data_IF_511381922251
#
_entry.id   IF_511381922251
#
_cell.length_a   1.000
_cell.length_b   1.000
_cell.length_c   1.000
_cell.angle_alpha   90.00
_cell.angle_beta   90.00
_cell.angle_gamma   90.00
#
_symmetry.space_group_name_H-M   'P 1'
#
loop_
_entity.id
_entity.type
_entity.pdbx_description
1 polymer ?
#
# COMPACT_ATOMS: atom_id res chain seq x y z
N UNK A 1 26.46 9.59 -14.97
CA UNK A 1 26.73 9.27 -16.56
C UNK A 1 26.85 10.86 -17.38
N UNK A 2 27.52 11.10 -18.31
CA UNK A 2 27.61 12.60 -18.70
C UNK A 2 26.95 12.64 -20.37
N UNK A 3 27.02 11.57 -20.94
CA UNK A 3 25.95 11.37 -22.27
C UNK A 3 24.83 10.91 -22.25
N UNK A 4 23.77 11.36 -22.87
CA UNK A 4 22.24 11.21 -22.52
C UNK A 4 21.52 11.35 -23.66
N UNK A 5 20.61 10.76 -23.88
CA UNK A 5 19.74 11.24 -24.95
C UNK A 5 18.05 11.55 -24.26
N UNK A 6 17.59 12.94 -24.86
CA UNK A 6 16.35 13.30 -24.24
C UNK A 6 15.48 13.45 -25.22
N UNK A 7 14.35 13.71 -25.03
CA UNK A 7 13.19 14.02 -26.32
C UNK A 7 12.32 15.18 -25.66
N UNK A 8 12.46 16.41 -25.73
CA UNK A 8 12.19 17.75 -24.97
C UNK A 8 10.67 18.01 -26.53
N UNK A 9 9.35 18.11 -25.03
CA UNK A 9 8.52 18.74 -26.05
C UNK A 9 7.92 20.02 -25.45
N UNK A 10 8.28 21.06 -26.08
CA UNK A 10 7.27 22.33 -25.68
C UNK A 10 6.04 22.60 -26.97
N UNK A 11 5.36 22.67 -25.58
CA UNK A 11 3.92 23.37 -26.47
C UNK A 11 3.29 24.09 -26.08
N UNK A 12 2.67 25.52 -26.92
CA UNK A 12 2.00 26.82 -26.50
C UNK A 12 0.76 26.74 -27.26
N UNK A 13 0.28 27.57 -26.22
CA UNK A 13 -1.49 27.50 -26.17
C UNK A 13 -2.15 25.72 -25.64
N UNK A 14 -1.45 25.46 -24.76
CA UNK A 14 -2.38 24.02 -24.40
C UNK A 14 -2.59 23.93 -23.06
N UNK A 15 -3.56 23.19 -22.66
CA UNK A 15 -4.07 23.09 -21.06
C UNK A 15 -3.07 21.77 -20.94
N UNK A 16 -2.85 21.39 -19.21
CA UNK A 16 -2.50 20.16 -19.37
C UNK A 16 -3.11 19.05 -19.33
N UNK A 17 -4.28 18.83 -19.74
CA UNK A 17 -4.70 17.29 -20.02
C UNK A 17 -3.99 17.57 -21.64
N UNK A 18 -3.93 18.27 -22.48
CA UNK A 18 -3.33 18.31 -24.19
C UNK A 18 -1.59 17.89 -24.20
N UNK A 19 -0.87 18.24 -22.81
CA UNK A 19 0.34 17.65 -22.72
C UNK A 19 0.08 15.88 -22.43
N UNK A 20 -0.54 15.39 -20.98
CA UNK A 20 -0.88 14.60 -20.87
C UNK A 20 -1.10 13.26 -22.14
N UNK A 21 -2.52 14.21 -22.94
CA UNK A 21 -2.45 13.08 -23.87
C UNK A 21 -1.20 13.27 -25.24
N UNK A 22 -0.65 13.81 -25.50
CA UNK A 22 0.23 13.53 -25.93
C UNK A 22 1.56 12.84 -25.50
N UNK A 23 1.91 12.94 -24.07
CA UNK A 23 2.90 11.89 -24.00
C UNK A 23 2.50 10.68 -23.31
N UNK A 24 0.87 10.36 -23.31
CA UNK A 24 -0.15 9.01 -23.47
C UNK A 24 0.22 8.50 -24.76
N UNK A 25 0.21 9.12 -26.22
CA UNK A 25 0.04 8.58 -27.03
C UNK A 25 1.79 8.44 -27.94
N UNK A 26 2.69 9.42 -27.10
CA UNK A 26 4.00 8.92 -27.18
C UNK A 26 4.72 7.35 -26.75
N UNK A 27 4.19 7.28 -25.44
CA UNK A 27 4.58 6.03 -24.84
C UNK A 27 4.22 4.90 -25.23
N UNK A 28 3.00 5.01 -25.25
CA UNK A 28 2.40 3.97 -26.02
C UNK A 28 2.42 3.73 -27.31
N UNK A 29 2.89 4.18 -28.21
CA UNK A 29 3.52 4.19 -29.19
C UNK A 29 4.99 3.71 -29.36
N UNK A 30 5.85 4.40 -28.65
CA UNK A 30 7.12 3.58 -27.94
C UNK A 30 7.23 2.06 -27.30
N UNK A 31 6.03 1.68 -26.39
CA UNK A 31 5.95 0.10 -26.12
C UNK A 31 5.40 -0.30 -26.96
N UNK A 32 4.35 -0.16 -27.93
CA UNK A 32 4.05 -0.65 -29.25
C UNK A 32 5.28 -1.44 -30.18
N UNK A 33 6.33 -0.59 -30.41
CA UNK A 33 7.08 -1.02 -30.89
C UNK A 33 8.08 -1.87 -29.89
N UNK A 34 8.10 -1.74 -28.82
CA UNK A 34 8.88 -3.03 -27.84
C UNK A 34 7.87 -4.51 -27.83
N UNK A 35 6.55 -4.55 -28.84
CA UNK A 35 5.61 -5.47 -28.24
C UNK A 35 4.70 -5.09 -27.10
N UNK A 36 4.84 -4.19 -26.08
CA UNK A 36 4.03 -3.62 -25.27
C UNK A 36 2.78 -3.47 -25.71
N UNK A 37 1.51 -3.96 -25.58
CA UNK A 37 0.43 -2.92 -25.49
C UNK A 37 0.06 -2.45 -24.38
N UNK A 38 -0.45 -0.99 -23.96
CA UNK A 38 -1.21 -0.34 -22.95
C UNK A 38 -2.27 0.56 -23.59
N UNK A 39 -3.44 0.63 -23.35
CA UNK A 39 -4.06 1.28 -22.98
C UNK A 39 -4.05 2.38 -22.79
N UNK A 40 -4.91 3.52 -23.46
CA UNK A 40 -5.02 4.79 -23.17
C UNK A 40 -6.43 5.80 -23.24
N UNK A 41 -6.69 6.31 -22.18
CA UNK A 41 -5.95 7.37 -21.63
C UNK A 41 -5.83 6.38 -19.85
N UNK A 42 -4.32 6.73 -19.94
CA UNK A 42 -3.76 6.33 -18.88
C UNK A 42 -4.69 6.45 -17.74
N UNK A 43 -4.64 5.50 -16.50
CA UNK A 43 -5.65 6.04 -14.87
C UNK A 43 -4.70 7.29 -14.29
N UNK A 44 -5.61 7.84 -13.92
CA UNK A 44 -5.64 9.12 -12.69
C UNK A 44 -5.85 9.11 -11.06
N UNK A 45 -4.83 9.62 -10.77
CA UNK A 45 -4.63 9.35 -9.41
C UNK A 45 -4.03 10.64 -8.58
N UNK A 46 -4.79 11.25 -7.51
CA UNK A 46 -3.99 12.80 -7.13
C UNK A 46 -3.31 11.76 -6.06
N UNK A 47 -2.24 12.82 -5.72
CA UNK A 47 -1.33 12.75 -4.87
C UNK A 47 -1.60 11.69 -3.52
N UNK A 48 -2.51 12.62 -2.59
CA UNK A 48 -3.24 11.45 -1.44
C UNK A 48 -3.77 10.68 -1.15
N UNK A 49 -4.42 10.27 -2.95
CA UNK A 49 -4.85 9.04 -2.69
C UNK A 49 -3.79 7.74 -3.19
N UNK A 50 -2.60 8.38 -4.22
CA UNK A 50 -1.70 6.91 -4.16
C UNK A 50 -0.87 7.33 -2.64
N UNK A 51 -0.57 7.98 -2.04
CA UNK A 51 0.37 7.81 -0.95
C UNK A 51 -1.05 7.15 0.31
N UNK A 52 -2.46 7.36 0.65
CA UNK A 52 -2.94 6.50 1.24
C UNK A 52 -3.33 4.95 0.91
N UNK A 53 -3.50 4.83 -0.47
CA UNK A 53 -3.91 3.34 -0.50
C UNK A 53 -2.70 2.89 -1.07
N UNK A 54 -1.14 3.49 -1.27
CA UNK A 54 0.03 2.60 -1.46
C UNK A 54 0.99 2.53 -0.99
N UNK A 55 0.98 4.58 -0.61
CA UNK A 55 1.64 4.60 0.38
C UNK A 55 3.68 5.20 -0.49
N UNK A 56 2.99 5.62 -1.58
CA UNK A 56 3.90 5.98 -2.84
C UNK A 56 3.70 6.67 -3.83
N UNK A 57 4.28 7.77 -3.97
CA UNK A 57 3.53 8.61 -5.25
C UNK A 57 3.91 7.85 -6.81
N UNK A 58 4.28 6.51 -6.76
CA UNK A 58 5.22 5.67 -7.85
C UNK A 58 4.59 4.22 -7.37
N UNK A 59 3.23 4.00 -7.25
CA UNK A 59 2.85 2.90 -7.06
C UNK A 59 2.69 1.75 -7.88
N UNK A 60 3.22 0.41 -7.72
CA UNK A 60 2.92 -0.82 -8.66
C UNK A 60 1.54 -0.89 -8.42
N UNK A 61 0.95 -0.94 -9.46
CA UNK A 61 -0.92 -1.43 -9.94
C UNK A 61 -0.82 -2.87 -10.36
N UNK A 62 0.10 -3.43 -10.27
CA UNK A 62 0.11 -4.82 -11.20
C UNK A 62 -0.53 -5.77 -9.54
N UNK A 63 -0.42 -5.37 -8.75
CA UNK A 63 -0.96 -6.28 -7.72
C UNK A 63 -1.71 -5.30 -6.53
N UNK A 64 -2.99 -5.91 -6.38
CA UNK A 64 -3.54 -5.43 -4.95
C UNK A 64 -2.72 -4.89 -3.70
N UNK A 65 -3.71 -5.73 -2.34
CA UNK A 65 -2.96 -5.53 -1.18
C UNK A 65 -2.50 -3.63 -0.54
N UNK A 66 -3.65 -3.25 -1.12
CA UNK A 66 -4.03 -1.28 -0.44
C UNK A 66 -4.21 -1.56 0.78
N UNK A 67 -3.31 -0.58 1.08
CA UNK A 67 -3.31 0.24 2.75
C UNK A 67 -4.87 0.70 2.87
N UNK A 68 -5.50 0.11 3.92
CA UNK A 68 -6.31 0.56 5.04
C UNK A 68 -6.43 1.16 5.93
N UNK A 69 -6.88 2.39 6.26
CA UNK A 69 -7.11 3.10 7.45
C UNK A 69 -7.91 2.74 8.18
N UNK A 70 -7.41 2.39 9.58
CA UNK A 70 -8.03 1.73 10.89
C UNK A 70 -8.08 2.81 12.18
N UNK A 71 -7.83 4.28 11.78
CA UNK A 71 -7.86 4.71 12.66
C UNK A 71 -8.97 5.15 13.30
N UNK A 72 -10.46 5.38 12.61
CA UNK A 72 -11.76 5.33 13.20
C UNK A 72 -12.25 4.29 13.74
N UNK A 73 -11.68 3.37 13.26
CA UNK A 73 -12.26 2.10 13.86
C UNK A 73 -11.61 1.45 15.77
N UNK A 74 -10.66 2.27 15.55
CA UNK A 74 -9.62 1.83 16.64
C UNK A 74 -9.45 3.88 17.98
N UNK A 75 -10.45 4.12 17.54
CA UNK A 75 -10.79 5.17 18.58
C UNK A 75 -11.21 4.81 19.86
N UNK A 76 -10.81 5.30 21.14
CA UNK A 76 -10.66 4.79 22.28
C UNK A 76 -10.78 3.48 22.26
N UNK A 77 -9.65 2.75 22.24
CA UNK A 77 -9.03 1.15 21.84
C UNK A 77 -8.66 1.31 23.10
N UNK A 78 -8.55 0.39 23.87
CA UNK A 78 -7.79 -0.16 24.99
C UNK A 78 -6.73 -0.80 24.61
N UNK A 79 -5.87 -0.71 23.62
CA UNK A 79 -4.67 -0.92 22.82
C UNK A 79 -4.02 0.57 23.01
N UNK A 80 -3.19 0.77 24.02
CA UNK A 80 -2.52 1.65 24.41
C UNK A 80 -1.80 2.02 23.49
N UNK A 81 -0.84 1.90 22.73
CA UNK A 81 0.17 2.02 21.86
C UNK A 81 -0.88 2.64 20.36
N UNK A 82 -1.57 1.93 19.97
CA UNK A 82 -2.90 2.77 19.18
C UNK A 82 -3.28 3.50 19.19
N UNK A 83 -4.04 4.00 21.13
CA UNK A 83 -4.64 5.01 21.85
C UNK A 83 -3.95 6.20 21.16
N UNK A 84 -2.42 5.99 22.44
CA UNK A 84 -1.49 7.11 21.89
C UNK A 84 -1.12 7.63 20.73
N UNK A 85 -1.49 6.74 19.55
CA UNK A 85 -0.76 7.48 18.45
C UNK A 85 -1.61 8.28 17.67
N UNK A 86 -3.20 7.53 17.93
CA UNK A 86 -4.25 8.19 17.41
C UNK A 86 -4.62 9.23 18.41
N UNK A 87 -4.44 9.43 19.73
CA UNK A 87 -4.89 10.72 20.27
C UNK A 87 -3.92 12.06 20.27
N UNK A 88 -2.21 11.49 19.58
CA UNK A 88 -1.50 12.79 19.23
C UNK A 88 -1.83 12.99 17.54
N UNK A 89 -2.77 13.01 16.91
CA UNK A 89 -3.26 12.94 15.69
C UNK A 89 -2.32 12.25 14.69
N UNK A 90 -1.74 10.95 15.30
CA UNK A 90 -1.22 10.05 14.31
C UNK A 90 -2.40 9.17 13.81
N UNK A 91 -2.10 8.24 12.59
CA UNK A 91 -2.96 7.30 12.65
C UNK A 91 -2.62 5.72 12.27
N UNK A 92 -3.94 5.03 12.73
CA UNK A 92 -3.53 3.43 12.71
C UNK A 92 -4.12 3.02 10.97
N UNK A 93 -2.91 2.37 10.06
CA UNK A 93 -3.23 1.56 9.44
C UNK A 93 -2.80 0.25 8.85
N UNK A 94 -3.08 -0.56 8.28
CA UNK A 94 -3.35 -2.01 7.92
C UNK A 94 -2.91 -2.16 6.27
N UNK A 95 -2.15 -3.14 6.16
CA UNK A 95 -2.61 -4.27 4.85
C UNK A 95 -3.03 -5.78 5.06
N UNK A 96 -4.29 -6.31 4.17
CA UNK A 96 -4.46 -7.42 4.06
C UNK A 96 -3.76 -8.75 2.89
N UNK A 97 -3.05 -9.25 3.57
CA UNK A 97 -1.99 -10.27 2.35
C UNK A 97 -2.74 -11.21 2.15
N UNK A 98 -3.87 -11.55 2.84
CA UNK A 98 -4.79 -12.71 2.73
C UNK A 98 -3.96 -13.64 3.19
N UNK A 99 -4.34 -15.04 2.58
CA UNK A 99 -4.37 -16.20 3.23
C UNK A 99 -2.76 -16.21 3.63
N UNK A 100 -1.97 -17.06 4.70
CA UNK A 100 -0.62 -17.26 4.57
C UNK A 100 -0.32 -18.31 5.78
N UNK A 101 0.67 -18.79 5.51
CA UNK A 101 1.08 -19.37 6.67
C UNK A 101 2.62 -19.35 7.36
N UNK A 102 2.98 -18.47 7.89
CA UNK A 102 4.35 -18.08 8.58
C UNK A 102 4.53 -18.72 9.90
N UNK A 103 6.24 -18.80 9.73
CA UNK A 103 6.82 -19.80 10.96
C UNK A 103 6.63 -18.44 12.16
N UNK A 104 7.39 -18.72 13.23
CA UNK A 104 7.49 -17.88 14.25
C UNK A 104 8.55 -16.59 13.58
N UNK A 105 9.50 -17.43 13.40
CA UNK A 105 10.79 -16.57 12.62
C UNK A 105 10.61 -15.77 11.64
N UNK A 106 9.87 -16.17 10.81
CA UNK A 106 9.01 -15.00 9.70
C UNK A 106 8.42 -14.03 10.34
N UNK A 107 7.45 -14.10 11.15
CA UNK A 107 6.93 -13.26 11.59
C UNK A 107 8.21 -11.95 12.81
N UNK A 108 8.80 -12.76 13.06
CA UNK A 108 9.64 -11.63 13.68
C UNK A 108 10.49 -11.24 12.57
N UNK A 109 10.23 -11.40 11.52
CA UNK A 109 11.70 -11.14 10.17
C UNK A 109 10.53 -10.17 9.86
N UNK A 110 8.95 -10.07 9.32
CA UNK A 110 7.97 -9.02 9.19
C UNK A 110 8.66 -7.44 10.26
N UNK A 111 8.59 -8.13 11.32
CA UNK A 111 8.73 -6.67 12.42
C UNK A 111 10.50 -5.75 12.11
N UNK A 112 11.55 -6.92 11.59
CA UNK A 112 12.58 -6.62 11.48
C UNK A 112 12.56 -5.89 10.05
N UNK A 113 12.12 -6.26 9.34
CA UNK A 113 11.07 -5.47 8.13
C UNK A 113 10.77 -4.03 8.14
N UNK A 114 9.83 -4.36 9.07
CA UNK A 114 9.12 -2.92 9.27
C UNK A 114 9.79 -1.50 9.83
N UNK A 115 11.04 -2.29 10.62
CA UNK A 115 12.15 -1.22 11.62
C UNK A 115 13.08 -0.73 10.33
N UNK A 116 13.71 -1.47 9.92
CA UNK A 116 14.46 -1.09 8.87
C UNK A 116 13.59 0.52 7.56
N UNK A 117 12.62 0.03 7.67
CA UNK A 117 11.42 0.86 7.10
C UNK A 117 11.67 2.47 7.51
N UNK A 118 12.12 2.36 9.09
CA UNK A 118 11.53 3.27 10.21
C UNK A 118 10.28 3.37 11.24
N UNK A 119 9.62 2.29 11.32
CA UNK A 119 8.50 1.58 12.37
C UNK A 119 8.76 1.65 13.28
N UNK A 120 8.27 2.05 14.66
CA UNK A 120 8.41 1.98 16.21
C UNK A 120 7.81 0.35 16.30
N UNK A 121 6.73 -0.10 15.58
CA UNK A 121 6.45 -1.61 15.91
C UNK A 121 5.53 -2.15 14.58
N UNK A 122 5.15 -3.08 14.37
CA UNK A 122 4.58 -3.58 13.21
C UNK A 122 3.31 -5.26 14.42
N UNK A 123 2.71 -4.85 14.37
CA UNK A 123 1.36 -5.69 14.27
C UNK A 123 1.49 -6.65 13.69
N UNK A 124 1.37 -8.10 13.55
CA UNK A 124 0.35 -9.34 12.91
C UNK A 124 -0.44 -9.43 13.15
N UNK A 125 -1.34 -9.90 12.39
CA UNK A 125 -2.40 -10.83 12.97
C UNK A 125 -3.27 -11.75 12.20
N UNK A 126 -3.62 -12.95 12.28
CA UNK A 126 -4.11 -13.96 11.34
C UNK A 126 -5.34 -13.78 12.13
N UNK A 127 -6.58 -13.66 10.99
CA UNK A 127 -7.87 -13.79 11.48
C UNK A 127 -8.50 -14.99 11.69
N UNK A 128 -8.77 -15.72 13.10
CA UNK A 128 -9.20 -16.57 13.48
C UNK A 128 -10.69 -16.71 13.95
N UNK A 129 -11.79 -17.39 13.48
CA UNK A 129 -13.03 -17.27 13.54
C UNK A 129 -13.43 -15.74 13.19
N UNK A 130 -14.22 -14.88 14.76
CA UNK A 130 -14.44 -13.69 14.65
C UNK A 130 -13.76 -12.92 15.22
N UNK A 131 -12.29 -13.58 16.21
CA UNK A 131 -11.37 -12.71 16.77
C UNK A 131 -9.85 -13.00 15.51
N UNK A 132 -8.77 -12.51 16.04
CA UNK A 132 -7.45 -12.66 15.64
C UNK A 132 -6.35 -13.41 16.73
N UNK A 133 -5.53 -13.89 15.82
CA UNK A 133 -4.89 -14.37 16.62
C UNK A 133 -3.35 -13.47 16.46
N UNK A 134 -3.57 -12.61 17.36
CA UNK A 134 -2.34 -11.37 17.23
C UNK A 134 -1.95 -11.26 19.02
N UNK A 135 -0.49 -11.32 19.13
CA UNK A 135 -0.14 -10.47 20.03
C UNK A 135 -1.13 -9.59 21.09
N UNK A 136 -1.52 -8.90 20.55
CA UNK A 136 -2.38 -7.58 21.10
C UNK A 136 -3.85 -7.88 20.75
N UNK A 137 -4.64 -9.13 20.45
CA UNK A 137 -6.17 -9.60 20.24
C UNK A 137 -6.60 -9.14 21.61
N UNK A 138 -6.13 -9.43 22.75
CA UNK A 138 -6.31 -9.69 24.26
C UNK A 138 -6.82 -8.24 24.86
N UNK A 139 -6.78 -7.47 23.73
CA UNK A 139 -6.77 -5.62 24.28
C UNK A 139 -7.64 -4.63 23.58
N UNK A 140 -7.94 -6.29 22.28
CA UNK A 140 -9.02 -5.20 21.39
C UNK A 140 -10.59 -5.97 21.82
N UNK A 141 -11.73 -5.26 21.97
CA UNK A 141 -13.10 -5.05 21.73
C UNK A 141 -13.28 -6.48 20.76
N UNK A 142 -14.73 -7.09 21.08
CA UNK A 142 -15.67 -8.19 19.56
C UNK A 142 -15.75 -6.74 18.47
N UNK A 143 -16.24 -5.65 19.28
CA UNK A 143 -16.81 -4.68 17.97
C UNK A 143 -15.66 -3.96 17.23
N UNK A 144 -14.55 -3.63 17.85
CA UNK A 144 -13.17 -3.79 17.16
C UNK A 144 -12.56 -4.54 16.26
N UNK A 145 -12.62 -5.94 16.60
CA UNK A 145 -12.19 -6.79 15.95
C UNK A 145 -13.11 -7.12 14.65
N UNK A 146 -14.12 -6.83 14.89
CA UNK A 146 -15.13 -6.87 13.96
C UNK A 146 -15.54 -5.75 12.84
N UNK A 147 -15.13 -4.91 13.37
CA UNK A 147 -14.98 -3.02 12.60
C UNK A 147 -13.48 -3.38 11.74
N UNK A 148 -12.13 -4.00 12.44
CA UNK A 148 -10.97 -4.26 11.54
C UNK A 148 -10.96 -5.58 10.94
N UNK A 149 -11.96 -6.30 10.99
CA UNK A 149 -12.25 -7.33 9.70
C UNK A 149 -13.12 -6.97 8.74
N UNK A 150 -14.07 -6.36 8.81
CA UNK A 150 -14.68 -5.85 7.80
C UNK A 150 -14.06 -4.78 7.13
N UNK A 151 -13.73 -3.61 7.71
CA UNK A 151 -12.89 -2.60 6.93
C UNK A 151 -11.42 -3.25 6.30
N UNK A 152 -10.98 -3.89 6.71
CA UNK A 152 -9.57 -4.87 5.87
C UNK A 152 -10.30 -5.69 4.95
N UNK A 153 -11.42 -6.28 4.78
CA UNK A 153 -11.72 -7.39 4.01
C UNK A 153 -11.19 -8.87 4.39
N UNK A 154 -11.04 -8.94 5.68
CA UNK A 154 -10.44 -9.81 6.14
C UNK A 154 -11.50 -11.03 5.76
N UNK A 155 -10.73 -12.41 5.49
CA UNK A 155 -11.39 -13.67 5.59
C UNK A 155 -10.60 -14.68 6.36
N UNK A 156 -10.91 -15.48 6.89
CA UNK A 156 -10.44 -16.82 8.03
C UNK A 156 -9.01 -17.21 7.02
N UNK A 157 -7.86 -16.93 8.09
CA UNK A 157 -6.27 -17.37 8.10
C UNK A 157 -6.02 -16.11 7.08
N UNK A 158 -6.30 -15.26 7.20
CA UNK A 158 -5.81 -13.85 6.48
C UNK A 158 -4.70 -13.58 7.34
N UNK A 159 -3.41 -12.94 6.29
CA UNK A 159 -2.45 -12.35 7.59
C UNK A 159 -2.58 -10.41 7.57
N UNK A 160 -3.15 -9.98 8.54
CA UNK A 160 -2.80 -8.60 8.43
C UNK A 160 -1.62 -7.92 9.23
N UNK A 161 -1.03 -7.13 8.10
CA UNK A 161 -0.35 -6.01 9.09
C UNK A 161 -0.78 -4.88 9.29
N UNK A 162 -0.25 -4.38 10.69
CA UNK A 162 -1.24 -3.00 11.24
C UNK A 162 -0.24 -2.45 11.64
N UNK A 163 0.60 -1.58 11.77
CA UNK A 163 1.06 -0.02 11.97
C UNK A 163 0.36 1.10 12.52
N UNK A 164 1.37 1.80 13.50
CA UNK A 164 0.61 3.10 13.59
C UNK A 164 1.89 3.98 13.79
N UNK A 165 2.03 5.69 13.47
CA UNK A 165 2.63 6.67 13.54
C UNK A 165 2.04 8.18 12.67
N UNK A 166 2.77 8.68 12.70
CA UNK A 166 2.29 10.17 12.25
C UNK A 166 1.81 9.71 10.83
N UNK A 167 0.54 10.05 10.06
CA UNK A 167 -0.16 9.49 8.89
C UNK A 167 0.95 9.32 7.36
N UNK A 168 1.23 10.55 7.45
CA UNK A 168 2.80 10.36 6.38
C UNK A 168 3.63 9.26 6.05
N UNK A 169 4.15 8.78 7.29
CA UNK A 169 4.84 7.83 8.20
C UNK A 169 4.93 6.47 7.94
N UNK A 170 3.25 6.22 8.62
CA UNK A 170 2.87 5.14 8.37
C UNK A 170 2.31 4.35 7.27
N UNK A 171 2.16 5.56 6.43
CA UNK A 171 1.77 5.28 4.66
C UNK A 171 3.16 5.11 4.09
N UNK A 172 4.33 5.21 4.18
CA UNK A 172 5.49 5.15 3.75
C UNK A 172 5.87 4.18 4.48
N UNK A 173 6.20 3.09 5.35
CA UNK A 173 6.25 2.06 6.18
C UNK A 173 5.33 1.00 5.38
N UNK A 174 4.18 1.39 5.38
CA UNK A 174 3.18 -0.07 4.82
C UNK A 174 3.48 -0.11 3.56
N UNK A 175 3.73 1.24 2.48
CA UNK A 175 4.18 0.96 1.38
C UNK A 175 5.39 0.51 0.97
N UNK A 176 6.40 0.07 1.57
CA UNK A 176 7.95 -0.11 1.47
C UNK A 176 7.59 -1.58 2.20
N UNK A 177 6.46 -1.96 3.01
CA UNK A 177 6.13 -3.43 3.33
C UNK A 177 5.53 -3.67 2.14
N UNK A 178 4.55 -3.67 1.39
CA UNK A 178 4.14 -3.69 0.25
C UNK A 178 4.77 -4.38 -0.93
N UNK A 179 5.79 -3.40 -1.40
CA UNK A 179 6.68 -3.99 -2.48
C UNK A 179 7.96 -4.81 -2.00
N UNK A 180 8.22 -5.06 -0.54
CA UNK A 180 9.35 -5.95 -0.35
C UNK A 180 8.46 -7.09 -0.46
N UNK A 181 7.57 -7.42 0.23
CA UNK A 181 6.56 -8.64 0.67
C UNK A 181 6.20 -9.17 -0.89
N UNK A 182 5.64 -7.87 -1.97
CA UNK A 182 5.16 -8.77 -3.31
C UNK A 182 6.29 -9.15 -4.06
N UNK A 183 7.64 -8.87 -3.59
CA UNK A 183 8.61 -9.31 -4.49
C UNK A 183 9.06 -10.90 -3.81
N UNK A 184 9.14 -10.58 -2.09
CA UNK A 184 9.22 -11.76 -1.39
C UNK A 184 8.61 -13.03 -1.61
N UNK A 185 7.41 -12.61 -1.93
CA UNK A 185 6.08 -13.50 -2.00
C UNK A 185 5.84 -13.92 -2.81
N UNK A 186 6.42 -13.29 -3.73
CA UNK A 186 5.64 -13.45 -5.86
C UNK A 186 4.21 -12.96 -5.89
N UNK A 187 3.62 -11.81 -5.72
CA UNK A 187 2.53 -11.59 -5.53
C UNK A 187 2.53 -10.81 -6.63
N UNK A 188 3.26 -10.25 -7.67
CA UNK A 188 2.86 -9.91 -8.80
C UNK A 188 2.43 -10.81 -9.94
N UNK A 189 1.19 -11.05 -10.50
CA UNK A 189 1.01 -12.14 -11.56
C UNK A 189 2.27 -12.02 -13.20
N UNK A 190 2.64 -12.79 -13.45
CA UNK A 190 3.07 -13.12 -14.18
C UNK A 190 3.02 -12.42 -15.91
N UNK A 191 1.44 -12.74 -16.07
CA UNK A 191 0.62 -11.51 -16.99
C UNK A 191 -0.07 -10.51 -16.69
N UNK A 192 0.40 -10.12 -15.75
CA UNK A 192 -0.36 -8.70 -14.71
C UNK A 192 0.38 -7.81 -16.15
N UNK A 193 1.21 -7.54 -17.05
CA UNK A 193 1.30 -6.40 -18.31
C UNK A 193 2.24 -5.69 -17.72
N UNK A 194 2.17 -3.87 -18.39
CA UNK A 194 2.23 -3.08 -17.93
C UNK A 194 0.82 -2.25 -17.55
N UNK A 195 0.81 -1.83 -16.32
CA UNK A 195 -0.25 -0.48 -15.97
C UNK A 195 0.56 0.54 -15.72
N UNK A 196 0.29 1.16 -16.55
CA UNK A 196 0.73 3.17 -16.06
C UNK A 196 -0.02 3.56 -15.66
N UNK A 197 0.04 4.83 -14.69
CA UNK A 197 -0.85 5.87 -14.39
C UNK A 197 -0.42 7.00 -13.70
N UNK A 198 -1.00 8.52 -13.87
CA UNK A 198 -0.35 9.46 -13.62
C UNK A 198 -0.82 9.97 -12.28
N UNK A 199 -0.04 10.25 -11.20
CA UNK A 199 -0.16 10.89 -10.23
C UNK A 199 0.14 12.64 -10.56
N UNK A 200 -1.24 12.92 -10.33
CA UNK A 200 -1.64 14.37 -10.37
C UNK A 200 -2.21 15.53 -9.06
#
# INVERSE_FOLDING_TARGET
>A
QPDFTQLDIEMSFVTGEDVLDVNERLIQSLLAEMGIEVGIPFQRMCYDEAMGRFGSDKPDLRYGYEITDLTDVLRGTGFKAFGGVIESGGAVRGINFGKRELSRAQLDGLIDDAKELGAKGLVWAFREGDGWRAPIAKFLSPEELAGLNAAMGAEEGDLMLVAADVPAKVATILGGLRTRLAERWYLIPEDAGTNLCWIV
#
